data_IF_344822221374
#
_entry.id   IF_344822221374
#
_cell.length_a   1.000
_cell.length_b   1.000
_cell.length_c   1.000
_cell.angle_alpha   90.00
_cell.angle_beta   90.00
_cell.angle_gamma   90.00
#
_symmetry.space_group_name_H-M   'P 1'
#
loop_
_entity.id
_entity.type
_entity.pdbx_description
1 polymer ?
#
# COMPACT_ATOMS: atom_id res chain seq x y z
N UNK A 1 -15.68 4.37 -9.05
CA UNK A 1 -16.33 4.88 -8.20
C UNK A 1 -15.49 5.74 -7.50
N UNK A 2 -15.37 7.29 -7.48
CA UNK A 2 -14.61 8.03 -6.63
C UNK A 2 -14.36 7.48 -5.12
N UNK A 3 -13.24 7.72 -4.82
CA UNK A 3 -12.67 7.31 -3.60
C UNK A 3 -13.69 7.98 -2.21
N UNK A 4 -13.86 8.78 -2.33
CA UNK A 4 -14.26 10.12 -1.66
C UNK A 4 -15.73 9.95 -1.28
N UNK A 5 -16.38 8.99 -2.59
CA UNK A 5 -17.90 8.90 -1.82
C UNK A 5 -18.24 7.32 -1.25
N UNK A 6 -18.41 7.88 0.15
CA UNK A 6 -18.11 6.47 0.83
C UNK A 6 -20.15 6.60 1.01
N UNK A 7 -20.81 6.97 0.53
CA UNK A 7 -22.69 7.07 0.62
C UNK A 7 -22.47 5.76 -0.92
N UNK A 8 -21.42 5.90 -1.94
CA UNK A 8 -21.73 5.18 -2.78
C UNK A 8 -20.88 3.54 -2.48
N UNK A 9 -19.70 3.59 -1.73
CA UNK A 9 -19.21 2.50 -0.98
C UNK A 9 -20.69 1.98 -0.55
N UNK A 10 -20.89 2.55 0.56
CA UNK A 10 -22.14 2.22 1.88
C UNK A 10 -23.14 1.79 0.81
N UNK A 11 -23.60 2.10 -0.29
CA UNK A 11 -24.62 1.47 -1.23
C UNK A 11 -24.16 -0.11 -2.04
N UNK A 12 -22.55 -0.37 -2.32
CA UNK A 12 -22.12 -1.32 -2.81
C UNK A 12 -22.35 -2.08 -1.57
N UNK A 13 -21.85 -1.85 -0.76
CA UNK A 13 -21.60 -2.74 1.03
C UNK A 13 -22.90 -3.67 1.11
N UNK A 14 -24.12 -2.72 0.96
CA UNK A 14 -25.41 -2.94 1.50
C UNK A 14 -26.25 -4.50 0.27
N UNK A 15 -25.09 -4.37 -0.87
CA UNK A 15 -25.91 -5.66 -1.58
C UNK A 15 -25.37 -6.81 -0.90
N UNK A 16 -24.29 -6.97 -0.42
CA UNK A 16 -23.56 -7.87 0.66
C UNK A 16 -23.63 -9.19 -0.59
N UNK A 17 -23.15 -8.55 -1.77
CA UNK A 17 -22.28 -9.84 -3.14
C UNK A 17 -20.92 -10.38 -2.61
N UNK A 18 -19.96 -8.92 -2.16
CA UNK A 18 -18.58 -9.31 -1.69
C UNK A 18 -18.44 -8.29 -0.80
N UNK A 19 -17.24 -8.62 0.20
CA UNK A 19 -16.92 -8.18 1.50
C UNK A 19 -16.22 -7.13 0.44
N UNK A 20 -16.62 -5.88 1.26
CA UNK A 20 -15.88 -4.45 0.42
C UNK A 20 -14.98 -3.94 1.23
N UNK A 21 -13.71 -4.08 0.73
CA UNK A 21 -12.14 -3.04 1.65
C UNK A 21 -11.94 -1.62 0.33
N UNK A 22 -11.65 -0.66 1.55
CA UNK A 22 -11.68 0.81 0.79
C UNK A 22 -10.71 1.26 2.01
N UNK A 23 -9.96 2.53 1.76
CA UNK A 23 -9.26 4.03 2.52
C UNK A 23 -8.11 4.20 2.36
N UNK A 24 -7.45 3.33 1.18
CA UNK A 24 -6.07 3.63 0.89
C UNK A 24 -6.22 5.08 0.22
N UNK A 25 -7.43 5.57 0.10
CA UNK A 25 -6.95 7.08 -0.68
C UNK A 25 -7.07 8.34 0.52
N UNK A 26 -7.81 7.69 1.90
CA UNK A 26 -8.06 8.56 2.65
C UNK A 26 -6.61 9.41 3.54
N UNK A 27 -6.66 10.96 3.80
CA UNK A 27 -5.66 11.30 3.63
C UNK A 27 -5.39 11.84 5.45
N UNK A 28 -6.44 12.02 6.30
CA UNK A 28 -6.70 12.33 7.43
C UNK A 28 -7.67 11.73 8.35
N UNK A 29 -7.60 11.37 9.74
CA UNK A 29 -8.32 10.81 10.69
C UNK A 29 -9.88 11.19 10.65
N UNK A 30 -9.87 12.57 9.77
CA UNK A 30 -11.31 12.46 9.25
C UNK A 30 -11.59 11.67 8.69
N UNK A 31 -11.14 11.65 7.24
CA UNK A 31 -11.70 10.94 6.30
C UNK A 31 -11.87 9.63 6.64
N UNK A 32 -10.86 8.74 7.58
CA UNK A 32 -11.09 7.63 8.28
C UNK A 32 -12.66 7.53 8.76
N UNK A 33 -12.55 8.52 10.03
CA UNK A 33 -13.79 8.65 11.08
C UNK A 33 -15.27 8.32 10.08
N UNK A 34 -14.86 9.20 9.02
CA UNK A 34 -16.45 9.19 8.00
C UNK A 34 -16.47 8.05 7.19
N UNK A 35 -15.71 7.33 6.71
CA UNK A 35 -15.27 6.24 6.30
C UNK A 35 -16.24 4.92 7.43
N UNK A 36 -15.73 5.27 8.69
CA UNK A 36 -16.31 4.03 9.09
C UNK A 36 -17.79 4.65 9.94
N UNK A 37 -17.86 5.57 10.24
CA UNK A 37 -19.18 6.23 10.54
C UNK A 37 -20.17 6.09 9.23
N UNK A 38 -19.85 6.31 8.50
CA UNK A 38 -20.71 5.94 7.34
C UNK A 38 -20.89 4.41 6.77
N UNK A 39 -20.38 3.37 7.75
CA UNK A 39 -20.33 2.22 7.01
C UNK A 39 -20.11 2.02 5.89
N UNK A 40 -19.11 2.37 5.06
CA UNK A 40 -18.73 2.14 4.03
C UNK A 40 -18.05 0.88 3.11
N UNK A 41 -17.69 0.37 4.17
CA UNK A 41 -16.62 -0.51 3.65
C UNK A 41 -16.76 -1.84 4.66
N UNK A 42 -16.53 -2.87 4.94
CA UNK A 42 -16.58 -4.28 6.09
C UNK A 42 -15.02 -4.37 6.37
N UNK A 43 -13.53 -4.07 5.42
CA UNK A 43 -12.46 -3.85 5.65
C UNK A 43 -12.49 -2.10 5.82
N UNK A 44 -11.46 -1.65 6.23
CA UNK A 44 -10.74 -0.26 6.17
C UNK A 44 -9.62 -0.55 5.61
N UNK A 45 -8.94 0.15 4.80
CA UNK A 45 -7.76 0.08 4.31
C UNK A 45 -7.24 1.33 4.47
N UNK A 46 -5.70 1.13 5.46
CA UNK A 46 -4.45 2.43 5.85
C UNK A 46 -3.55 1.83 4.88
N UNK A 47 -2.58 2.23 4.64
CA UNK A 47 -1.03 2.66 4.24
C UNK A 47 -0.14 3.47 5.44
N UNK A 48 0.33 2.66 6.42
CA UNK A 48 0.96 3.32 7.58
C UNK A 48 2.22 4.31 6.97
N UNK A 49 2.78 3.89 5.55
CA UNK A 49 3.62 5.00 5.52
C UNK A 49 3.20 6.04 4.64
N UNK A 50 1.96 6.41 3.74
CA UNK A 50 1.14 7.60 3.20
C UNK A 50 0.09 7.97 4.17
N UNK A 51 -0.41 7.46 5.16
CA UNK A 51 -1.47 8.18 5.70
C UNK A 51 -1.32 8.35 7.32
N UNK A 52 -0.19 9.23 7.45
CA UNK A 52 0.16 9.52 9.26
C UNK A 52 0.94 8.43 10.24
N UNK A 53 1.38 7.02 9.85
CA UNK A 53 2.04 6.36 10.26
C UNK A 53 1.22 5.97 11.78
N UNK A 54 2.44 5.32 12.28
CA UNK A 54 1.72 4.16 13.24
C UNK A 54 0.95 5.31 14.68
N UNK A 55 1.43 6.24 14.93
CA UNK A 55 0.32 7.13 15.81
C UNK A 55 -1.43 6.79 15.17
N UNK A 56 -1.22 7.55 13.70
CA UNK A 56 -2.91 7.37 13.46
C UNK A 56 -3.17 5.68 13.18
N UNK A 57 -2.20 5.22 12.71
CA UNK A 57 -2.96 3.51 12.76
C UNK A 57 -3.47 2.97 14.17
N UNK A 58 -3.27 3.22 15.12
CA UNK A 58 -3.41 3.21 16.22
C UNK A 58 -4.85 3.43 16.27
N UNK A 59 -5.24 4.40 16.50
CA UNK A 59 -6.22 5.34 15.96
C UNK A 59 -7.56 5.26 15.27
N UNK A 60 -7.08 4.67 14.24
CA UNK A 60 -7.89 4.03 13.24
C UNK A 60 -8.21 2.78 13.21
N UNK A 61 -7.41 1.78 14.09
CA UNK A 61 -7.33 0.86 14.48
C UNK A 61 -8.51 0.31 15.98
N UNK A 62 -8.40 1.27 16.88
CA UNK A 62 -9.32 1.77 17.94
C UNK A 62 -10.80 1.97 17.80
N UNK A 63 -10.36 2.81 16.33
CA UNK A 63 -12.14 2.92 15.85
C UNK A 63 -12.82 1.85 15.33
N UNK A 64 -12.16 1.35 14.41
CA UNK A 64 -12.76 0.28 13.81
C UNK A 64 -13.07 -0.98 14.95
N UNK A 65 -12.30 -1.66 15.40
CA UNK A 65 -12.61 -2.32 16.31
C UNK A 65 -13.57 -2.10 17.53
N UNK A 66 -13.91 -0.84 17.62
CA UNK A 66 -15.22 -0.44 18.34
C UNK A 66 -16.50 -0.42 17.30
N UNK A 67 -16.23 -0.49 16.11
CA UNK A 67 -17.29 -0.49 15.10
C UNK A 67 -17.17 -1.91 14.97
N UNK A 68 -16.55 -2.94 15.19
CA UNK A 68 -16.45 -4.21 15.10
C UNK A 68 -16.33 -4.32 13.35
N UNK A 69 -15.45 -3.60 12.69
CA UNK A 69 -15.36 -3.54 11.01
C UNK A 69 -13.84 -4.44 11.33
N UNK A 70 -13.53 -4.94 10.20
CA UNK A 70 -12.08 -5.27 9.62
C UNK A 70 -11.11 -4.62 9.67
N UNK A 71 -9.64 -4.45 9.91
CA UNK A 71 -8.84 -4.01 9.49
C UNK A 71 -7.80 -4.58 8.30
N UNK A 72 -7.64 -4.21 6.75
CA UNK A 72 -6.53 -4.48 5.98
C UNK A 72 -5.26 -3.67 5.87
N UNK A 73 -4.11 -4.43 5.70
CA UNK A 73 -2.74 -3.14 5.66
C UNK A 73 -2.79 -2.95 3.98
N UNK A 74 -3.06 -1.39 3.20
CA UNK A 74 -2.96 -1.03 2.37
C UNK A 74 -0.98 -1.08 1.77
N UNK A 75 -0.38 -1.76 1.04
CA UNK A 75 0.85 -1.60 0.68
C UNK A 75 0.92 -1.74 -0.75
N UNK A 76 1.68 -0.63 -1.02
CA UNK A 76 2.05 -0.56 -2.73
C UNK A 76 3.87 0.03 -2.80
N UNK A 77 4.25 0.36 -1.83
CA UNK A 77 6.03 0.71 -1.96
C UNK A 77 6.99 -0.67 -1.82
N UNK A 78 7.54 -0.45 -1.27
CA UNK A 78 8.71 -1.32 -0.72
C UNK A 78 8.47 -2.47 0.37
N UNK A 79 9.54 -3.31 0.27
CA UNK A 79 9.16 -3.92 1.45
C UNK A 79 9.25 -3.73 2.61
N UNK A 80 9.71 -2.26 3.23
CA UNK A 80 10.00 -1.44 3.90
C UNK A 80 8.74 -1.20 4.59
N UNK A 81 7.64 -0.76 4.21
CA UNK A 81 6.42 -0.17 4.38
C UNK A 81 5.86 -1.59 4.62
N UNK A 82 5.81 -2.60 4.20
CA UNK A 82 5.11 -4.17 4.29
C UNK A 82 5.62 -4.17 5.68
N UNK A 83 6.62 -3.83 6.14
CA UNK A 83 7.24 -4.19 7.76
C UNK A 83 6.86 -3.40 8.64
N UNK A 84 6.34 -2.38 8.03
CA UNK A 84 6.43 -1.16 8.73
C UNK A 84 4.59 -1.34 9.89
N UNK A 85 3.92 -2.15 8.12
CA UNK A 85 2.73 -2.38 8.08
C UNK A 85 2.46 -3.36 9.64
N UNK A 86 3.07 -4.66 9.13
CA UNK A 86 3.54 -6.05 9.76
C UNK A 86 3.59 -5.38 11.59
N UNK A 87 4.62 -4.93 11.61
CA UNK A 87 5.18 -4.40 13.10
C UNK A 87 3.75 -3.67 13.71
N UNK A 88 3.32 -3.41 12.89
CA UNK A 88 1.86 -2.30 13.77
C UNK A 88 0.58 -3.11 13.57
N UNK A 89 0.59 -3.77 12.95
CA UNK A 89 -0.27 -5.36 12.76
C UNK A 89 -0.54 -6.08 14.17
N UNK A 90 0.88 -6.89 14.37
CA UNK A 90 0.98 -7.46 15.69
C UNK A 90 0.37 -6.87 16.94
N UNK A 91 0.41 -6.20 16.95
CA UNK A 91 -0.07 -5.01 18.23
C UNK A 91 -1.39 -5.36 18.57
N UNK A 92 -2.39 -5.51 17.49
CA UNK A 92 -3.73 -5.90 17.13
C UNK A 92 -4.08 -7.26 16.95
N UNK A 93 -5.51 -7.45 17.71
CA UNK A 93 -6.11 -9.08 17.35
C UNK A 93 -6.50 -8.99 15.66
N UNK A 94 -5.66 -10.25 15.93
CA UNK A 94 -6.22 -11.12 14.11
C UNK A 94 -7.85 -10.82 13.92
N UNK A 95 -8.33 -10.36 14.76
CA UNK A 95 -10.06 -10.09 14.93
C UNK A 95 -10.04 -8.97 14.31
N UNK A 96 -9.63 -7.98 14.63
CA UNK A 96 -9.38 -6.41 13.92
C UNK A 96 -8.71 -6.13 12.65
N UNK A 97 -7.39 -6.89 13.09
CA UNK A 97 -6.08 -7.06 11.93
C UNK A 97 -6.34 -8.19 11.01
N UNK A 98 -6.66 -8.50 9.92
CA UNK A 98 -6.65 -9.61 9.55
C UNK A 98 -6.04 -10.18 7.91
N UNK A 99 -5.73 -8.83 7.31
CA UNK A 99 -4.92 -8.65 5.97
C UNK A 99 -3.59 -7.56 5.99
N UNK A 100 -2.41 -8.12 5.46
CA UNK A 100 -1.64 -7.56 4.69
C UNK A 100 -1.38 -7.48 3.28
N UNK A 101 -1.02 -6.47 2.50
CA UNK A 101 -1.17 -6.87 1.37
C UNK A 101 0.41 -6.54 1.30
N UNK A 102 0.62 -7.86 0.40
CA UNK A 102 2.06 -7.95 0.10
C UNK A 102 2.08 -8.14 -1.62
N UNK A 103 2.66 -6.79 -1.66
CA UNK A 103 2.69 -6.94 -3.54
C UNK A 103 4.02 -7.49 -4.03
N UNK A 104 3.85 -8.61 -4.98
CA UNK A 104 4.74 -9.27 -5.13
C UNK A 104 5.23 -8.28 -6.87
N UNK A 105 6.24 -8.19 -7.03
CA UNK A 105 6.82 -7.10 -8.08
C UNK A 105 7.41 -8.09 -9.25
N UNK A 106 8.33 -8.75 -8.90
CA UNK A 106 9.49 -9.54 -9.09
C UNK A 106 8.87 -10.91 -10.28
N UNK A 107 8.02 -11.69 -9.89
CA UNK A 107 7.93 -13.23 -9.95
C UNK A 107 6.22 -13.47 -10.86
N UNK A 108 5.33 -12.69 -11.35
CA UNK A 108 3.86 -12.77 -11.42
C UNK A 108 3.46 -12.24 -12.64
N UNK A 109 4.01 -12.44 -13.73
CA UNK A 109 3.93 -11.22 -15.24
C UNK A 109 3.46 -9.70 -14.92
N UNK A 110 3.88 -9.93 -13.97
CA UNK A 110 3.71 -8.22 -13.51
C UNK A 110 5.14 -7.44 -13.63
N UNK A 111 6.35 -7.79 -13.82
CA UNK A 111 7.54 -7.51 -13.92
C UNK A 111 7.57 -6.65 -15.70
N UNK A 112 6.40 -7.13 -16.02
CA UNK A 112 6.59 -5.94 -17.25
C UNK A 112 5.57 -4.62 -17.13
N UNK A 113 4.55 -4.76 -16.18
CA UNK A 113 3.37 -3.73 -15.75
C UNK A 113 3.93 -2.65 -14.73
N UNK A 114 4.99 -3.15 -13.53
CA UNK A 114 5.54 -2.39 -12.51
C UNK A 114 6.94 -3.11 -12.07
N UNK A 115 8.10 -2.89 -12.65
CA UNK A 115 9.58 -3.15 -12.38
C UNK A 115 9.73 -2.25 -11.76
N UNK A 116 9.49 -2.16 -10.36
CA UNK A 116 9.82 -1.96 -8.81
C UNK A 116 11.11 -2.38 -8.30
N UNK A 117 12.43 -2.74 -8.69
CA UNK A 117 13.26 -3.79 -8.88
C UNK A 117 13.81 -3.21 -6.92
N UNK A 118 13.68 -2.04 -6.58
CA UNK A 118 14.31 -1.27 -5.78
C UNK A 118 13.54 -1.87 -4.55
N UNK A 119 12.32 -2.01 -4.81
CA UNK A 119 11.01 -2.30 -3.79
C UNK A 119 11.75 -4.30 -2.85
N UNK A 120 11.89 -5.27 -4.17
CA UNK A 120 12.57 -6.10 -3.71
C UNK A 120 13.90 -6.44 -3.74
N UNK A 121 14.77 -5.86 -3.73
CA UNK A 121 16.50 -5.91 -3.72
C UNK A 121 16.93 -4.99 -2.29
N UNK A 122 15.83 -3.75 -1.74
CA UNK A 122 16.81 -3.37 -0.91
C UNK A 122 17.02 -3.73 0.47
N UNK A 123 16.21 -5.02 0.66
CA UNK A 123 16.77 -5.79 2.08
C UNK A 123 17.92 -6.59 1.61
N UNK A 124 18.86 -6.84 2.43
CA UNK A 124 20.37 -7.85 2.14
C UNK A 124 19.20 -9.41 2.41
N UNK A 125 18.75 -9.35 3.63
CA UNK A 125 17.49 -11.37 3.57
C UNK A 125 16.54 -10.54 3.01
N UNK A 126 15.65 -11.54 2.22
CA UNK A 126 14.43 -11.81 1.82
C UNK A 126 14.06 -11.57 2.65
N UNK A 127 12.09 -11.13 2.89
CA UNK A 127 10.64 -11.60 4.22
C UNK A 127 11.26 -12.93 4.23
N UNK A 128 10.85 -13.38 5.53
CA UNK A 128 10.37 -14.44 5.88
C UNK A 128 8.89 -15.07 5.98
N UNK A 129 8.94 -15.53 4.90
CA UNK A 129 7.09 -15.80 4.63
C UNK A 129 6.84 -17.51 4.64
N UNK A 130 5.98 -17.80 5.47
CA UNK A 130 5.77 -19.65 5.30
C UNK A 130 4.37 -19.48 5.70
N UNK A 131 3.66 -19.88 4.26
CA UNK A 131 2.49 -20.52 4.75
C UNK A 131 1.28 -19.29 4.50
N UNK A 132 1.85 -17.78 3.69
CA UNK A 132 1.02 -17.03 3.52
C UNK A 132 1.18 -15.74 4.67
N UNK A 133 2.16 -16.11 5.92
CA UNK A 133 2.27 -15.64 6.94
C UNK A 133 3.83 -15.03 7.29
N UNK A 134 3.66 -13.41 7.06
CA UNK A 134 5.01 -12.84 7.41
C UNK A 134 5.28 -13.26 8.57
N UNK A 135 6.68 -13.33 8.64
CA UNK A 135 7.47 -13.93 10.35
C UNK A 135 7.88 -12.22 10.82
N UNK A 136 7.29 -11.30 11.52
CA UNK A 136 7.41 -10.20 11.67
C UNK A 136 9.37 -10.56 11.89
N UNK A 137 10.29 -9.48 11.87
CA UNK A 137 11.50 -9.77 12.19
C UNK A 137 11.96 -8.98 13.77
N UNK A 138 12.74 -9.28 13.98
CA UNK A 138 12.88 -8.99 15.98
C UNK A 138 14.62 -8.38 16.01
N UNK A 139 14.26 -7.13 16.38
CA UNK A 139 16.17 -6.72 16.21
C UNK A 139 15.34 -4.99 16.48
N UNK A 140 16.01 -3.90 16.38
CA UNK A 140 15.81 -2.50 16.38
C UNK A 140 15.62 -2.18 15.19
N UNK A 141 14.58 -1.19 15.11
CA UNK A 141 13.81 -0.51 14.23
C UNK A 141 12.80 -2.23 13.94
N UNK A 142 12.75 -1.82 12.04
CA UNK A 142 11.86 -2.97 11.66
C UNK A 142 13.14 -4.07 11.62
N UNK A 143 14.16 -4.77 12.47
CA UNK A 143 14.60 -5.81 12.52
C UNK A 143 15.54 -6.42 11.04
N UNK A 144 15.82 -5.65 10.14
CA UNK A 144 16.35 -5.66 9.09
C UNK A 144 17.48 -4.83 8.73
N UNK A 145 18.35 -5.32 7.74
CA UNK A 145 19.19 -4.50 6.93
C UNK A 145 18.95 -4.34 5.76
N UNK A 146 19.06 -2.69 5.43
CA UNK A 146 18.83 -2.06 4.22
C UNK A 146 20.35 -2.11 3.35
N UNK A 147 20.14 -2.60 2.13
CA UNK A 147 21.27 -2.70 1.11
C UNK A 147 21.68 -0.99 0.78
N UNK A 148 21.82 0.34 1.51
CA UNK A 148 22.46 1.36 0.48
C UNK A 148 22.99 1.25 -0.80
N UNK A 149 23.30 0.41 -1.12
CA UNK A 149 24.16 0.06 -2.32
C UNK A 149 22.86 0.19 -3.36
N UNK A 150 21.79 -0.98 -3.37
CA UNK A 150 20.50 -0.44 -4.43
C UNK A 150 20.20 0.36 -4.33
N UNK A 151 20.27 1.32 -3.36
CA UNK A 151 19.42 2.74 -3.59
C UNK A 151 20.24 3.82 -4.78
N UNK A 152 21.91 3.22 -4.32
CA UNK A 152 22.38 4.24 -5.69
C UNK A 152 22.65 3.14 -6.81
N UNK A 153 22.20 2.21 -7.24
CA UNK A 153 21.67 1.47 -7.96
C UNK A 153 20.67 1.84 -8.80
N UNK A 154 19.76 2.36 -8.32
CA UNK A 154 18.38 2.76 -8.56
C UNK A 154 18.05 4.50 -8.16
N UNK A 155 18.78 5.45 -8.68
CA UNK A 155 18.64 6.57 -8.20
C UNK A 155 17.71 7.59 -8.36
N UNK A 156 17.13 8.16 -8.05
CA UNK A 156 15.98 9.30 -8.11
C UNK A 156 16.11 9.86 -9.40
N UNK A 157 15.29 9.89 -10.52
CA UNK A 157 15.60 10.50 -11.68
C UNK A 157 14.71 11.43 -11.71
N UNK A 158 14.87 12.81 -11.66
CA UNK A 158 13.86 13.68 -11.67
C UNK A 158 12.99 14.03 -13.43
N UNK A 159 11.76 14.35 -12.87
CA UNK A 159 10.71 14.72 -13.77
C UNK A 159 9.52 13.97 -14.11
N UNK A 160 8.30 14.66 -14.50
CA UNK A 160 7.26 14.16 -14.93
C UNK A 160 6.90 12.52 -14.70
N UNK A 161 7.57 11.84 -13.94
CA UNK A 161 7.23 10.51 -14.18
C UNK A 161 6.23 9.94 -13.59
N UNK A 162 5.72 8.80 -14.27
CA UNK A 162 4.20 8.24 -13.95
C UNK A 162 4.87 6.78 -12.79
N UNK A 163 4.31 6.18 -12.18
CA UNK A 163 4.54 5.29 -11.50
C UNK A 163 4.61 4.11 -12.09
N UNK A 164 4.49 3.70 -13.31
CA UNK A 164 4.49 2.97 -14.73
C UNK A 164 5.87 3.07 -15.91
N UNK A 165 6.78 1.98 -15.49
CA UNK A 165 7.99 2.08 -16.28
C UNK A 165 7.29 0.63 -17.12
N UNK A 166 7.51 0.96 -18.24
CA UNK A 166 7.35 -0.14 -19.12
C UNK A 166 9.01 -0.60 -19.52
N UNK A 167 9.32 -1.66 -19.74
CA UNK A 167 10.79 -2.22 -19.56
C UNK A 167 11.29 -1.55 -21.29
N UNK A 168 10.47 -0.92 -21.76
CA UNK A 168 10.86 -0.47 -22.81
C UNK A 168 11.76 1.47 -22.85
N UNK A 169 12.72 0.99 -22.87
CA UNK A 169 13.55 2.44 -22.76
C UNK A 169 13.13 3.56 -23.30
N UNK A 170 12.17 3.12 -23.97
CA UNK A 170 11.27 4.20 -25.35
C UNK A 170 10.07 5.28 -24.69
N UNK A 171 9.45 4.34 -23.63
CA UNK A 171 8.18 4.14 -23.45
C UNK A 171 7.52 4.81 -22.14
N UNK A 172 7.59 5.90 -21.60
CA UNK A 172 7.31 6.59 -20.31
C UNK A 172 5.26 7.46 -20.46
N UNK A 173 4.72 6.61 -19.07
CA UNK A 173 3.23 7.24 -19.08
C UNK A 173 3.52 8.34 -18.49
N UNK A 174 3.14 9.57 -18.91
CA UNK A 174 3.15 10.96 -18.18
C UNK A 174 1.39 10.98 -18.13
N UNK A 175 1.15 11.25 -16.93
CA UNK A 175 0.34 11.95 -16.10
C UNK A 175 0.27 13.14 -16.62
N UNK A 176 -0.52 13.95 -17.54
CA UNK A 176 -0.67 14.94 -17.40
C UNK A 176 -1.61 15.70 -16.54
N UNK A 177 -1.59 17.00 -16.25
CA UNK A 177 -2.74 17.98 -15.25
C UNK A 177 -4.28 17.92 -15.76
N UNK A 178 -4.83 17.06 -17.08
CA UNK A 178 -5.78 16.93 -17.04
C UNK A 178 -6.61 15.49 -16.60
N UNK A 179 -5.63 14.67 -16.11
CA UNK A 179 -5.38 13.43 -15.64
C UNK A 179 -5.91 12.53 -16.71
N UNK A 180 -5.51 12.65 -18.17
CA UNK A 180 -5.24 12.04 -19.55
C UNK A 180 -3.84 11.22 -19.25
N UNK A 181 -4.00 9.86 -19.57
CA UNK A 181 -2.87 9.39 -19.72
C UNK A 181 -2.03 9.27 -21.03
N UNK A 182 -1.07 10.24 -21.36
CA UNK A 182 -0.73 9.58 -23.30
C UNK A 182 0.71 9.27 -23.00
N UNK A 183 0.47 8.52 -23.68
CA UNK A 183 1.80 8.05 -24.05
C UNK A 183 2.94 8.46 -24.71
N UNK A 184 4.09 8.81 -23.99
CA UNK A 184 4.92 9.77 -24.65
C UNK A 184 6.29 8.74 -24.89
N UNK A 185 7.01 8.90 -26.03
CA UNK A 185 8.61 8.33 -26.17
C UNK A 185 9.14 8.99 -25.55
N UNK A 186 10.21 8.36 -24.83
CA UNK A 186 11.20 8.78 -23.97
C UNK A 186 12.02 8.85 -25.22
N UNK A 187 12.48 9.96 -25.78
CA UNK A 187 13.92 9.95 -26.04
C UNK A 187 14.93 10.80 -24.90
N UNK A 188 15.77 10.23 -24.47
CA UNK A 188 16.33 10.68 -24.03
C UNK A 188 17.21 12.16 -24.41
N UNK A 189 17.78 13.07 -23.88
CA UNK A 189 17.88 14.30 -23.93
C UNK A 189 19.54 13.66 -24.57
#
# INVERSE_FOLDING_TARGET
MPPDDHNAYRKLRAARIVPIATGEHEQEESGFQDLINTGAADFIQMDVCCQGGFAMGQRVFAAVAKKGLKFAFHSWGTVLEVLAAAHLGICWSADVVEWLEYPCHSNNGRAGMYPFQLADEILREPLNIKNGDLIVPKGPGLGVEVDENVIKKYPFIPGPWSFFRLDSPAETVAVTGDHSVKWVSATPP
#
